data_IF_834337990635
#
_entry.id   IF_834337990635
#
_cell.length_a   1.000
_cell.length_b   1.000
_cell.length_c   1.000
_cell.angle_alpha   90.00
_cell.angle_beta   90.00
_cell.angle_gamma   90.00
#
_symmetry.space_group_name_H-M   'P 1'
#
loop_
_entity.id
_entity.type
_entity.pdbx_description
1 polymer ?
#
# COMPACT_ATOMS: atom_id res chain seq x y z
N UNK A 1 19.17 -22.71 -12.32
CA UNK A 1 19.19 -22.24 -10.53
C UNK A 1 17.82 -21.31 -10.46
N UNK A 2 16.62 -21.94 -10.50
CA UNK A 2 15.65 -20.64 -10.09
C UNK A 2 15.67 -20.00 -8.91
N UNK A 3 16.57 -18.43 -8.57
CA UNK A 3 16.59 -18.00 -7.52
C UNK A 3 15.05 -17.50 -7.32
N UNK A 4 14.80 -17.85 -6.39
CA UNK A 4 13.11 -17.55 -5.55
C UNK A 4 13.47 -15.96 -4.75
N UNK A 5 12.48 -15.37 -4.91
CA UNK A 5 12.40 -13.69 -4.14
C UNK A 5 10.91 -14.09 -3.39
N UNK A 6 11.18 -13.60 -1.95
CA UNK A 6 10.20 -13.38 -1.39
C UNK A 6 9.92 -11.51 -1.25
N UNK A 7 9.21 -11.29 -1.47
CA UNK A 7 8.54 -9.76 -1.81
C UNK A 7 7.49 -9.37 -1.20
N UNK A 8 7.99 -8.74 -0.04
CA UNK A 8 6.61 -8.12 0.69
C UNK A 8 5.67 -6.75 0.10
N UNK A 9 4.42 -7.33 -0.38
CA UNK A 9 3.83 -6.08 -0.96
C UNK A 9 2.58 -5.56 0.02
N UNK A 10 2.65 -4.16 -0.04
CA UNK A 10 1.73 -3.18 0.20
C UNK A 10 0.51 -2.75 -0.50
N UNK A 11 -1.03 -2.94 -0.33
CA UNK A 11 -1.93 -1.85 -1.00
C UNK A 11 -1.97 -0.62 -0.43
N UNK A 12 -1.74 0.13 -1.70
CA UNK A 12 -1.98 1.96 -1.36
C UNK A 12 -3.62 1.65 -0.81
N UNK A 13 -3.80 2.28 0.58
CA UNK A 13 -4.55 2.94 0.93
C UNK A 13 -5.10 1.85 2.10
N UNK A 14 -4.44 0.50 2.12
CA UNK A 14 -5.36 -0.58 3.14
C UNK A 14 -4.22 -0.19 4.74
N UNK A 15 -3.85 -0.82 5.56
CA UNK A 15 -3.37 -0.93 6.75
C UNK A 15 -1.89 -1.98 7.10
N UNK A 16 -0.73 -1.49 7.56
CA UNK A 16 0.38 -1.78 7.52
C UNK A 16 0.24 -3.12 8.12
N UNK A 17 -0.60 -3.79 8.82
CA UNK A 17 -1.00 -5.18 9.02
C UNK A 17 -1.41 -6.09 8.11
N UNK A 18 -1.63 -5.34 6.34
CA UNK A 18 -2.13 -6.24 5.60
C UNK A 18 -1.10 -6.50 4.65
N UNK A 19 0.09 -6.09 5.24
CA UNK A 19 1.28 -6.61 4.57
C UNK A 19 1.25 -7.78 3.66
N UNK A 20 1.81 -8.61 3.11
CA UNK A 20 1.57 -9.21 2.90
C UNK A 20 3.07 -10.22 1.69
N UNK A 21 3.33 -11.34 1.85
CA UNK A 21 4.41 -11.82 1.43
C UNK A 21 4.03 -12.43 -0.12
N UNK A 22 4.41 -12.32 -1.20
CA UNK A 22 4.79 -13.07 -2.57
C UNK A 22 5.72 -14.22 -2.88
N UNK A 23 6.24 -15.74 -3.08
CA UNK A 23 7.02 -15.77 -3.57
C UNK A 23 6.95 -16.23 -5.08
N UNK A 24 8.09 -15.84 -5.58
CA UNK A 24 8.08 -15.79 -7.14
C UNK A 24 9.47 -15.44 -7.66
N UNK A 25 10.01 -16.60 -8.87
CA UNK A 25 11.18 -16.51 -9.41
C UNK A 25 11.54 -14.74 -10.10
N UNK A 26 12.61 -15.13 -9.80
CA UNK A 26 13.94 -14.21 -10.36
C UNK A 26 13.68 -13.57 -11.56
N UNK A 27 13.56 -14.70 -12.79
CA UNK A 27 14.07 -14.88 -14.00
C UNK A 27 11.96 -14.30 -14.50
N UNK A 28 11.48 -13.92 -13.43
CA UNK A 28 9.60 -14.33 -14.01
C UNK A 28 9.19 -12.40 -14.24
N UNK A 29 8.62 -11.94 -15.34
CA UNK A 29 8.28 -10.58 -15.33
C UNK A 29 7.55 -10.09 -14.56
N UNK A 30 7.57 -8.74 -14.40
CA UNK A 30 6.54 -7.64 -13.25
C UNK A 30 4.84 -8.12 -13.74
N UNK A 31 4.96 -8.83 -15.12
CA UNK A 31 3.31 -8.96 -15.55
C UNK A 31 3.41 -10.01 -14.29
N UNK A 32 3.86 -11.01 -14.24
CA UNK A 32 4.21 -12.40 -12.82
C UNK A 32 3.55 -11.96 -12.15
N UNK A 33 4.09 -10.80 -11.24
CA UNK A 33 4.38 -10.37 -10.08
C UNK A 33 2.73 -10.08 -10.12
N UNK A 34 2.34 -9.18 -11.21
CA UNK A 34 0.87 -8.63 -10.62
C UNK A 34 -0.23 -10.10 -10.60
N UNK A 35 -0.23 -10.71 -11.83
CA UNK A 35 -1.14 -12.11 -11.94
C UNK A 35 -0.97 -12.58 -10.14
N UNK A 36 0.01 -12.81 -9.60
CA UNK A 36 0.25 -13.83 -8.45
C UNK A 36 -0.06 -12.89 -7.33
N UNK A 37 -0.20 -11.39 -7.16
CA UNK A 37 -0.57 -10.43 -6.12
C UNK A 37 -2.14 -10.51 -6.44
N UNK A 38 -2.74 -10.38 -7.63
CA UNK A 38 -4.21 -10.30 -7.85
C UNK A 38 -4.72 -11.52 -7.38
N UNK A 39 -3.89 -12.92 -7.51
CA UNK A 39 -4.37 -14.28 -6.99
C UNK A 39 -4.81 -14.32 -5.71
N UNK A 40 -3.51 -13.92 -4.95
CA UNK A 40 -3.75 -13.68 -3.75
C UNK A 40 -4.17 -13.05 -2.77
N UNK A 41 -5.10 -11.98 -3.20
CA UNK A 41 -5.85 -11.58 -2.48
C UNK A 41 -7.12 -11.39 -3.11
N UNK A 42 -7.77 -12.35 -3.38
CA UNK A 42 -9.10 -12.10 -4.00
C UNK A 42 -10.04 -11.51 -3.47
N UNK A 43 -10.44 -10.52 -2.68
CA UNK A 43 -11.46 -9.91 -2.00
C UNK A 43 -10.89 -8.76 -2.25
N UNK A 44 -9.69 -8.37 -2.69
CA UNK A 44 -9.20 -7.11 -2.58
C UNK A 44 -9.49 -6.23 -3.94
N UNK A 45 -9.20 -7.75 -4.66
CA UNK A 45 -8.48 -7.72 -6.46
C UNK A 45 -9.46 -8.11 -7.35
N UNK A 46 -10.82 -8.41 -6.36
CA UNK A 46 -12.17 -9.26 -6.93
C UNK A 46 -12.65 -8.65 -8.45
N UNK A 47 -11.97 -9.48 -9.43
CA UNK A 47 -12.85 -9.10 -10.94
C UNK A 47 -11.77 -7.58 -11.27
N UNK A 48 -10.33 -7.48 -10.70
CA UNK A 48 -9.50 -6.68 -11.43
C UNK A 48 -8.69 -7.45 -12.25
N UNK A 49 -8.58 -6.80 -13.49
CA UNK A 49 -7.48 -7.78 -14.48
C UNK A 49 -5.81 -7.38 -13.82
N UNK A 50 -5.14 -8.22 -13.81
CA UNK A 50 -3.96 -7.84 -13.66
C UNK A 50 -3.00 -6.80 -13.95
N UNK A 51 -3.60 -6.34 -15.45
CA UNK A 51 -3.29 -4.99 -15.82
C UNK A 51 -3.32 -3.83 -15.71
N UNK A 52 -4.72 -3.54 -14.56
CA UNK A 52 -5.17 -2.90 -14.05
C UNK A 52 -4.55 -2.21 -13.20
N UNK A 53 -3.44 -3.13 -12.00
CA UNK A 53 -3.04 -2.48 -11.14
C UNK A 53 -1.56 -1.97 -11.68
N UNK A 54 -1.19 -1.12 -10.96
CA UNK A 54 0.31 -0.69 -11.08
C UNK A 54 1.10 -1.06 -9.81
N UNK A 55 2.52 -1.12 -10.34
CA UNK A 55 3.50 -1.84 -9.34
C UNK A 55 4.44 -0.63 -9.03
N UNK A 56 4.70 -0.54 -7.85
CA UNK A 56 6.35 0.34 -7.65
C UNK A 56 6.90 -0.57 -6.80
N UNK A 57 8.17 -0.10 -6.96
CA UNK A 57 9.36 -0.47 -6.02
C UNK A 57 9.34 0.56 -5.17
N UNK A 58 9.20 -0.02 -3.45
CA UNK A 58 9.46 0.70 -2.04
C UNK A 58 10.51 1.53 -2.33
N UNK A 59 10.97 2.85 -2.35
CA UNK A 59 12.30 3.74 -1.94
C UNK A 59 13.46 3.10 -1.05
N UNK A 60 14.35 3.05 -0.88
CA UNK A 60 15.47 2.73 0.22
C UNK A 60 15.18 3.55 1.46
N UNK A 61 14.74 4.58 1.24
CA UNK A 61 14.28 5.76 2.10
C UNK A 61 12.91 4.93 3.13
N UNK A 62 12.39 4.66 2.22
CA UNK A 62 10.93 3.89 2.86
C UNK A 62 10.94 2.72 3.33
N UNK A 63 12.06 1.80 2.69
CA UNK A 63 12.23 0.08 3.13
C UNK A 63 12.43 0.21 4.36
N UNK A 64 13.25 1.18 5.13
CA UNK A 64 14.14 1.28 6.06
C UNK A 64 13.51 1.87 7.46
N UNK A 65 12.25 2.51 7.00
CA UNK A 65 11.47 3.14 8.23
C UNK A 65 10.92 2.04 9.03
N UNK A 66 10.54 2.56 10.39
CA UNK A 66 9.18 1.89 11.39
C UNK A 66 8.08 2.19 10.81
N UNK A 67 7.11 1.22 11.65
CA UNK A 67 5.88 1.34 10.80
C UNK A 67 5.25 2.75 10.62
N UNK A 68 5.78 3.63 11.98
CA UNK A 68 5.03 4.89 12.47
C UNK A 68 5.44 6.09 11.40
N UNK A 69 6.73 5.84 11.12
CA UNK A 69 7.24 6.37 10.22
C UNK A 69 6.86 5.86 8.75
N UNK A 70 7.09 4.60 8.14
CA UNK A 70 6.10 4.32 7.19
C UNK A 70 4.83 4.95 7.23
N UNK A 71 3.57 4.54 7.35
CA UNK A 71 2.40 4.94 7.64
C UNK A 71 2.32 6.69 6.68
N UNK A 72 3.51 7.26 7.62
CA UNK A 72 3.74 9.18 7.24
C UNK A 72 3.84 8.96 5.63
N UNK A 73 5.16 8.36 5.35
CA UNK A 73 5.81 8.02 4.35
C UNK A 73 4.58 7.74 3.19
N UNK A 74 3.48 6.99 3.36
CA UNK A 74 2.59 6.07 2.36
C UNK A 74 1.43 6.69 2.01
N UNK A 75 1.04 8.14 2.82
CA UNK A 75 0.75 9.21 2.82
C UNK A 75 0.51 9.93 1.63
N UNK A 76 1.88 9.96 1.58
CA UNK A 76 2.61 10.75 0.41
C UNK A 76 1.98 10.08 -1.08
N UNK A 77 1.26 11.23 -2.09
CA UNK A 77 1.38 10.29 -3.36
C UNK A 77 2.64 9.39 -3.96
N UNK A 78 2.51 8.40 -4.28
CA UNK A 78 3.79 7.30 -5.09
C UNK A 78 4.47 8.01 -5.38
N UNK A 79 3.66 8.99 -6.61
CA UNK A 79 4.55 9.82 -7.61
C UNK A 79 5.74 10.90 -6.98
N UNK A 80 5.37 11.33 -5.27
CA UNK A 80 6.14 12.38 -4.89
C UNK A 80 6.77 11.55 -3.75
N UNK A 81 6.77 10.13 -3.88
CA UNK A 81 7.86 9.34 -2.56
C UNK A 81 8.67 8.89 -3.08
N UNK A 82 9.26 9.44 -4.26
CA UNK A 82 10.46 9.04 -4.86
C UNK A 82 10.55 7.31 -5.32
N UNK A 83 9.41 6.12 -5.28
CA UNK A 83 9.09 5.40 -5.86
C UNK A 83 9.11 5.05 -7.26
N UNK A 84 10.13 4.01 -7.56
CA UNK A 84 10.01 3.76 -8.90
C UNK A 84 9.07 2.31 -9.71
N UNK A 85 8.15 3.17 -10.76
CA UNK A 85 7.17 2.35 -11.38
C UNK A 85 8.05 1.61 -12.21
N UNK A 86 7.29 0.20 -11.78
CA UNK A 86 7.68 -0.98 -12.54
C UNK A 86 7.03 -1.23 -14.02
N UNK A 87 7.63 -1.75 -14.78
CA UNK A 87 6.89 -2.12 -16.53
C UNK A 87 6.41 -3.62 -16.14
N UNK A 88 5.57 -3.89 -16.99
CA UNK A 88 5.07 -5.30 -16.90
C UNK A 88 6.25 -6.09 -17.77
N UNK A 89 7.01 -5.48 -18.55
CA UNK A 89 7.54 -6.15 -19.22
C UNK A 89 9.22 -6.86 -18.84
N UNK A 90 9.44 -5.59 -17.46
CA UNK A 90 10.47 -5.71 -16.49
C UNK A 90 10.91 -7.15 -16.10
N UNK A 91 12.11 -7.35 -16.21
CA UNK A 91 12.49 -8.59 -15.48
C UNK A 91 12.65 -8.57 -14.05
N UNK A 92 12.18 -9.43 -12.51
CA UNK A 92 12.47 -9.24 -11.46
C UNK A 92 13.93 -9.34 -11.28
N UNK A 93 15.05 -10.01 -11.85
CA UNK A 93 16.37 -10.36 -11.24
C UNK A 93 16.69 -8.66 -11.93
N UNK A 94 16.43 -7.96 -13.04
CA UNK A 94 16.88 -6.81 -13.63
C UNK A 94 16.72 -5.93 -12.44
N UNK A 95 15.66 -5.74 -11.33
CA UNK A 95 14.68 -4.81 -10.42
C UNK A 95 15.90 -5.28 -9.07
N UNK A 96 15.69 -6.63 -8.96
CA UNK A 96 16.21 -7.24 -7.81
C UNK A 96 17.71 -7.51 -8.04
N UNK A 97 18.75 -7.06 -8.14
CA UNK A 97 19.83 -7.54 -8.86
C UNK A 97 20.63 -8.10 -7.49
N UNK A 98 20.25 -8.07 -5.82
CA UNK A 98 20.20 -9.11 -4.52
C UNK A 98 19.63 -10.40 -4.15
N UNK A 99 19.53 -10.41 -3.06
CA UNK A 99 18.14 -10.47 -2.66
C UNK A 99 17.84 -9.74 -1.46
N UNK A 100 16.34 -9.44 -1.41
CA UNK A 100 16.09 -8.20 -0.78
C UNK A 100 15.79 -8.84 0.38
N UNK A 101 15.57 -7.90 1.84
CA UNK A 101 15.75 -8.46 3.28
C UNK A 101 14.12 -8.61 3.47
N UNK A 102 14.26 -9.92 4.10
CA UNK A 102 12.73 -9.90 4.42
C UNK A 102 11.73 -8.82 5.18
N UNK A 103 12.19 -8.43 5.90
CA UNK A 103 11.24 -7.46 6.68
C UNK A 103 11.23 -5.97 5.96
N UNK A 104 11.76 -5.94 4.81
CA UNK A 104 11.37 -4.14 4.17
C UNK A 104 10.27 -4.61 3.53
N UNK A 105 9.22 -3.94 3.64
CA UNK A 105 8.81 -3.54 2.31
C UNK A 105 8.98 -2.70 0.70
N UNK A 106 8.87 -3.99 0.12
CA UNK A 106 9.27 -3.92 -1.13
C UNK A 106 8.72 -3.89 -2.66
N UNK A 107 7.00 -3.63 -2.63
CA UNK A 107 6.41 -3.51 -3.56
C UNK A 107 4.73 -2.70 -3.43
N UNK A 108 4.57 -1.55 -3.63
CA UNK A 108 3.83 -0.77 -3.62
C UNK A 108 2.79 -1.17 -5.13
N UNK A 109 1.51 -1.80 -4.41
CA UNK A 109 0.70 -2.09 -5.24
C UNK A 109 -0.53 -1.10 -5.48
N UNK A 110 -0.50 -0.07 -6.50
CA UNK A 110 -1.77 0.80 -6.61
C UNK A 110 -2.91 -0.01 -7.25
N UNK A 111 -4.04 -0.17 -6.72
CA UNK A 111 -5.06 -0.43 -7.38
C UNK A 111 -5.65 0.09 -8.16
N UNK A 112 -6.55 0.06 -9.59
CA UNK A 112 -6.90 0.64 -10.90
C UNK A 112 -7.62 1.89 -10.45
N UNK A 113 -6.76 2.83 -10.53
CA UNK A 113 -7.34 4.56 -10.24
C UNK A 113 -9.01 4.32 -11.25
N UNK A 114 -9.64 3.67 -12.19
CA UNK A 114 -10.75 3.43 -12.87
C UNK A 114 -11.47 2.84 -12.68
N UNK A 115 -12.18 2.63 -11.16
CA UNK A 115 -13.75 2.36 -11.54
C UNK A 115 -14.18 3.11 -10.21
N UNK A 116 -14.78 4.31 -10.61
CA UNK A 116 -15.69 5.66 -9.30
C UNK A 116 -15.98 4.86 -8.19
N UNK A 117 -15.47 3.53 -7.71
CA UNK A 117 -16.29 3.10 -6.98
C UNK A 117 -14.75 2.97 -5.84
N UNK A 118 -13.58 3.06 -6.16
CA UNK A 118 -12.25 3.48 -4.87
C UNK A 118 -12.18 5.21 -5.25
N UNK A 119 -12.50 6.12 -5.71
CA UNK A 119 -12.60 7.69 -5.57
C UNK A 119 -13.97 7.63 -4.47
N UNK A 120 -15.06 7.48 -4.51
CA UNK A 120 -15.65 7.38 -4.06
C UNK A 120 -15.32 6.91 -2.50
N UNK A 121 -14.88 5.53 -2.35
CA UNK A 121 -14.44 5.07 -1.06
C UNK A 121 -13.33 5.54 -0.33
N UNK A 122 -12.40 5.98 -1.08
CA UNK A 122 -11.24 7.30 -0.65
C UNK A 122 -11.84 8.64 0.14
N UNK A 123 -12.74 9.26 -0.86
CA UNK A 123 -13.34 10.27 -0.15
C UNK A 123 -14.53 10.33 1.28
N UNK A 124 -15.43 9.22 0.96
CA UNK A 124 -15.82 8.25 2.21
C UNK A 124 -15.05 8.32 3.22
N UNK A 125 -14.04 7.24 3.30
CA UNK A 125 -12.96 6.97 4.38
C UNK A 125 -12.96 8.35 4.67
N UNK A 126 -12.12 9.18 4.23
CA UNK A 126 -11.61 10.64 4.21
C UNK A 126 -12.60 11.68 4.87
N UNK A 127 -14.18 11.64 4.81
CA UNK A 127 -14.95 12.51 5.33
C UNK A 127 -15.36 11.92 6.54
N UNK A 128 -15.23 10.50 6.64
CA UNK A 128 -15.99 9.70 7.32
C UNK A 128 -14.86 10.17 9.17
N UNK A 129 -13.31 9.69 8.95
CA UNK A 129 -12.41 10.40 9.70
C UNK A 129 -12.27 11.80 10.15
N UNK A 130 -12.71 12.40 9.01
CA UNK A 130 -12.70 14.42 9.23
C UNK A 130 -14.07 14.70 10.08
N UNK A 131 -15.11 13.78 9.96
CA UNK A 131 -16.78 13.66 10.69
C UNK A 131 -16.31 13.35 12.33
N UNK A 132 -15.42 12.23 12.35
CA UNK A 132 -15.29 11.61 13.50
C UNK A 132 -14.24 12.88 14.30
N UNK A 133 -13.37 13.21 13.93
CA UNK A 133 -12.57 14.09 14.67
C UNK A 133 -12.70 15.36 14.88
N UNK A 134 -13.84 16.31 13.61
CA UNK A 134 -14.58 16.90 14.09
C UNK A 134 -15.92 17.06 14.94
N UNK A 135 -16.11 16.02 15.39
CA UNK A 135 -17.21 15.53 16.46
C UNK A 135 -16.54 15.76 17.23
N UNK A 136 -15.35 14.85 18.00
CA UNK A 136 -14.74 14.75 19.03
C UNK A 136 -14.37 16.49 19.07
N UNK A 137 -13.90 17.08 18.33
CA UNK A 137 -13.49 18.20 18.79
C UNK A 137 -14.33 19.13 19.42
N UNK A 138 -15.88 19.29 18.37
CA UNK A 138 -17.00 19.52 18.86
C UNK A 138 -17.74 19.28 20.15
N UNK A 139 -17.58 17.60 20.68
CA UNK A 139 -18.07 17.35 21.89
C UNK A 139 -16.78 18.01 23.12
N UNK A 140 -15.86 17.61 22.65
CA UNK A 140 -14.32 18.07 23.75
C UNK A 140 -14.50 19.79 24.08
N UNK A 141 -14.87 20.56 23.14
CA UNK A 141 -15.50 22.20 23.54
C UNK A 141 -16.83 21.98 23.54
N UNK A 142 -17.95 21.37 23.81
CA UNK A 142 -19.12 22.00 24.36
C UNK A 142 -19.35 20.70 25.80
N UNK A 143 -18.27 20.19 26.25
CA UNK A 143 -18.43 19.67 27.64
C UNK A 143 -17.28 20.85 28.64
N UNK A 144 -17.25 21.85 28.87
CA UNK A 144 -16.68 21.79 29.98
C UNK A 144 -17.87 21.98 31.37
N UNK A 145 -18.56 21.31 31.29
CA UNK A 145 -19.60 21.21 32.38
C UNK A 145 -19.65 19.87 33.03
N UNK A 146 -18.40 19.40 33.33
CA UNK A 146 -18.12 18.22 34.50
C UNK A 146 -17.58 18.71 35.91
N UNK A 147 -17.22 19.99 35.88
CA UNK A 147 -16.21 20.37 37.50
C UNK A 147 -17.07 21.20 38.16
N UNK A 148 -18.29 21.32 38.08
CA UNK A 148 -19.36 21.94 39.25
C UNK A 148 -20.18 20.75 39.57
N UNK A 149 -19.22 19.66 40.60
CA UNK A 149 -20.32 19.21 41.69
C UNK A 149 -18.96 18.59 42.58
N UNK A 150 -18.82 19.58 43.25
CA UNK A 150 -18.79 19.79 45.15
C UNK A 150 -18.35 21.25 45.38
#
# INVERSE_FOLDING_TARGET
MSDILLLNCWVLGDTLNRIFPVQIEKSKSVYSLKKMIVDKKPNAFRSVDPCMIDLYCASEEVANLDDEELIEALKIPVEEGGHRKLRPRDVLSEIFMGVPPPTMLHILVQPPSDCGFFVVMRLLIYSFTLLMVFYFSIHAQINPLSLYQM
#
